data_IF_013287961987
#
_entry.id   IF_013287961987
#
_cell.length_a   1.000
_cell.length_b   1.000
_cell.length_c   1.000
_cell.angle_alpha   90.00
_cell.angle_beta   90.00
_cell.angle_gamma   90.00
#
_symmetry.space_group_name_H-M   'P 1'
#
loop_
_entity.id
_entity.type
_entity.pdbx_description
1 polymer ?
#
# COMPACT_ATOMS: atom_id res chain seq x y z
N UNK A 1 -0.37 -2.91 -1.37
CA UNK A 1 0.59 -2.48 -0.73
C UNK A 1 1.50 -3.67 -0.30
N UNK A 2 2.90 -3.71 0.41
CA UNK A 2 3.49 -4.93 0.59
C UNK A 2 3.50 -5.10 1.74
N UNK A 3 2.07 -5.83 2.20
CA UNK A 3 1.68 -6.04 3.53
C UNK A 3 2.90 -7.30 4.03
N UNK A 4 3.23 -7.33 4.84
CA UNK A 4 4.26 -8.29 5.47
C UNK A 4 3.01 -9.20 5.97
N UNK A 5 2.07 -10.07 5.71
CA UNK A 5 0.94 -11.39 5.89
C UNK A 5 1.75 -12.39 6.71
N UNK A 6 2.72 -12.70 7.10
CA UNK A 6 3.15 -13.67 7.71
C UNK A 6 3.40 -13.28 9.12
N UNK A 7 3.46 -12.05 9.26
CA UNK A 7 3.82 -10.93 11.03
C UNK A 7 2.33 -10.41 11.13
N UNK A 8 1.79 -10.38 10.47
CA UNK A 8 0.17 -9.58 10.67
C UNK A 8 -0.58 -11.15 11.48
N UNK A 9 -0.28 -12.01 10.74
CA UNK A 9 -1.26 -13.30 11.29
C UNK A 9 -0.55 -14.12 13.25
N UNK A 10 0.01 -13.37 12.96
CA UNK A 10 1.16 -13.36 14.80
C UNK A 10 0.03 -13.20 15.80
N UNK A 11 -0.78 -12.17 15.15
CA UNK A 11 -2.20 -11.54 16.31
C UNK A 11 -3.03 -12.38 16.09
N UNK A 12 -3.32 -13.08 17.45
CA UNK A 12 -4.18 -14.44 17.08
C UNK A 12 -5.73 -14.00 17.03
N UNK A 13 -6.09 -12.70 17.74
CA UNK A 13 -7.51 -12.35 17.54
C UNK A 13 -7.81 -11.79 15.82
N UNK A 14 -7.16 -11.32 14.93
CA UNK A 14 -7.02 -11.38 13.73
C UNK A 14 -6.70 -12.11 12.72
N UNK A 15 -5.76 -13.06 13.22
CA UNK A 15 -5.52 -14.40 12.31
C UNK A 15 -5.71 -14.68 11.12
N UNK A 16 -7.40 -15.15 11.94
CA UNK A 16 -8.62 -15.93 11.31
C UNK A 16 -9.14 -14.83 9.86
N UNK A 17 -9.32 -13.47 10.61
CA UNK A 17 -9.73 -12.81 9.30
C UNK A 17 -8.77 -12.36 8.81
N UNK A 18 -7.27 -12.52 8.78
CA UNK A 18 -6.18 -11.61 7.92
C UNK A 18 -5.95 -13.02 6.84
N UNK A 19 -6.10 -14.18 7.47
CA UNK A 19 -6.15 -15.46 6.32
C UNK A 19 -7.16 -15.22 5.70
N UNK A 20 -8.33 -15.78 5.76
CA UNK A 20 -9.84 -15.73 5.25
C UNK A 20 -9.71 -14.45 4.20
N UNK A 21 -9.15 -13.33 4.02
CA UNK A 21 -8.80 -11.91 3.67
C UNK A 21 -7.99 -12.19 1.78
N UNK A 22 -7.19 -13.30 2.28
CA UNK A 22 -6.46 -13.95 0.78
C UNK A 22 -5.65 -12.57 0.16
N UNK A 23 -4.92 -12.15 0.66
CA UNK A 23 -4.30 -10.59 0.27
C UNK A 23 -2.99 -11.47 -0.63
N UNK A 24 -2.62 -12.59 -0.15
CA UNK A 24 -1.20 -13.12 -0.44
C UNK A 24 -1.82 -13.48 -2.42
N UNK A 25 -2.80 -14.23 -1.93
CA UNK A 25 -3.10 -14.71 -3.63
C UNK A 25 -3.59 -13.54 -4.63
N UNK A 26 -4.29 -12.31 -3.92
CA UNK A 26 -4.59 -11.45 -4.43
C UNK A 26 -3.54 -10.60 -5.18
N UNK A 27 -2.37 -10.44 -4.43
CA UNK A 27 -1.48 -10.02 -5.09
C UNK A 27 -0.48 -10.48 -6.04
N UNK A 28 -0.65 -12.24 -6.34
CA UNK A 28 -0.07 -12.48 -6.83
C UNK A 28 -0.54 -13.23 -8.26
N UNK A 29 -2.66 -12.69 -8.06
CA UNK A 29 -3.10 -12.77 -9.64
C UNK A 29 -3.12 -10.70 -10.00
N UNK A 30 -2.88 -9.94 -9.32
CA UNK A 30 -2.62 -8.95 -9.58
C UNK A 30 -1.32 -8.54 -10.65
N UNK A 31 -0.53 -8.95 -10.26
CA UNK A 31 0.95 -9.21 -10.62
C UNK A 31 0.76 -10.28 -11.85
N UNK A 32 0.34 -11.55 -11.90
CA UNK A 32 -0.12 -11.76 -13.15
C UNK A 32 -0.53 -11.29 -14.21
N UNK A 33 -1.99 -11.05 -13.68
CA UNK A 33 -2.69 -9.98 -14.95
C UNK A 33 -1.90 -8.68 -15.36
N UNK A 34 -1.24 -8.14 -14.57
CA UNK A 34 0.17 -7.09 -14.43
C UNK A 34 0.67 -7.87 -16.16
N UNK A 35 1.41 -8.95 -15.88
CA UNK A 35 2.76 -9.28 -16.74
C UNK A 35 1.39 -9.70 -18.15
N UNK A 36 0.39 -10.14 -18.18
CA UNK A 36 -0.46 -10.57 -18.93
C UNK A 36 -0.82 -9.47 -19.66
N UNK A 37 -1.13 -8.30 -19.42
CA UNK A 37 -1.77 -7.16 -20.11
C UNK A 37 -0.66 -5.97 -20.44
N UNK A 38 0.46 -6.60 -20.25
CA UNK A 38 1.72 -5.73 -20.03
C UNK A 38 1.43 -4.62 -19.21
N UNK A 39 1.31 -4.40 -18.56
CA UNK A 39 0.78 -3.07 -17.30
C UNK A 39 1.84 -3.59 -16.07
N UNK A 40 2.41 -2.37 -15.26
CA UNK A 40 3.35 -2.37 -14.39
C UNK A 40 2.68 -2.07 -12.74
N UNK A 41 2.82 -3.49 -12.40
CA UNK A 41 2.09 -3.73 -10.76
C UNK A 41 3.05 -3.13 -10.07
N UNK A 42 3.18 -1.95 -8.50
CA UNK A 42 3.84 -1.71 -8.00
C UNK A 42 3.57 -1.88 -6.33
N UNK A 43 3.98 -2.36 -5.87
CA UNK A 43 3.90 -2.94 -4.33
C UNK A 43 4.34 -1.78 -3.76
N UNK A 44 3.92 -0.88 -2.99
CA UNK A 44 4.40 0.35 -2.02
C UNK A 44 4.60 0.24 -0.39
N UNK A 45 5.17 0.48 0.14
CA UNK A 45 5.39 -0.06 1.24
C UNK A 45 4.04 0.63 2.30
N UNK A 46 3.27 -0.40 3.21
CA UNK A 46 2.24 0.17 3.88
C UNK A 46 2.59 0.96 5.05
N UNK A 47 3.73 1.36 5.29
CA UNK A 47 3.77 2.19 6.68
C UNK A 47 3.26 3.68 6.34
N UNK A 48 1.91 3.52 7.63
CA UNK A 48 1.56 5.00 7.72
C UNK A 48 0.46 5.38 6.56
N UNK A 49 0.12 4.14 5.47
CA UNK A 49 -1.67 4.48 4.63
C UNK A 49 -2.69 4.34 5.07
N UNK A 50 -3.12 4.60 5.93
CA UNK A 50 -3.87 4.81 6.34
C UNK A 50 -4.24 5.77 7.59
N UNK A 51 -3.37 6.29 8.44
CA UNK A 51 -2.58 7.28 9.06
C UNK A 51 -2.30 8.23 8.64
N UNK A 52 -1.39 8.68 7.58
CA UNK A 52 -1.09 10.15 7.01
C UNK A 52 -2.50 10.38 6.42
N UNK A 53 -2.32 12.02 6.24
CA UNK A 53 -3.50 12.79 5.40
C UNK A 53 -3.55 13.11 4.29
N UNK A 54 -4.18 12.31 3.01
CA UNK A 54 -3.76 12.37 2.07
C UNK A 54 -3.79 14.42 1.17
N UNK A 55 -4.21 14.80 2.06
CA UNK A 55 -3.65 16.39 1.68
C UNK A 55 -2.94 16.88 2.32
N UNK A 56 -2.37 16.80 3.50
CA UNK A 56 -1.33 17.38 4.08
C UNK A 56 -0.44 16.81 4.93
N UNK A 57 -0.26 15.31 4.83
CA UNK A 57 0.66 14.65 5.57
C UNK A 57 0.88 14.25 7.15
N UNK A 58 -0.07 15.27 7.33
CA UNK A 58 -0.11 14.90 9.09
C UNK A 58 -0.57 13.56 9.51
N UNK A 59 0.25 12.74 10.49
CA UNK A 59 -0.23 11.76 10.73
C UNK A 59 -1.72 11.66 11.85
N UNK A 60 -2.70 11.41 11.65
CA UNK A 60 -3.58 11.36 12.25
C UNK A 60 -3.57 9.18 13.23
N UNK A 61 -3.39 9.53 14.26
CA UNK A 61 -3.28 8.30 14.73
C UNK A 61 -4.75 7.36 14.96
N UNK A 62 -5.18 6.27 14.72
CA UNK A 62 -6.66 5.79 14.69
C UNK A 62 -6.67 4.29 14.79
N UNK A 63 -7.76 3.64 15.64
CA UNK A 63 -7.23 2.29 15.88
C UNK A 63 -8.21 1.59 14.84
N UNK A 64 -8.12 0.19 14.49
CA UNK A 64 -8.47 -0.43 13.37
C UNK A 64 -10.36 -0.58 13.01
N UNK A 65 -10.76 0.06 14.22
CA UNK A 65 -12.33 0.45 14.66
C UNK A 65 -12.96 1.97 13.76
N UNK A 66 -12.27 2.69 13.94
CA UNK A 66 -12.07 3.97 12.84
C UNK A 66 -12.00 3.98 11.71
N UNK A 67 -13.32 3.96 10.76
CA UNK A 67 -13.81 4.17 9.44
C UNK A 67 -13.53 5.45 8.83
N UNK A 68 -13.66 6.54 9.32
CA UNK A 68 -13.76 7.44 8.56
C UNK A 68 -12.19 8.31 8.79
N UNK A 69 -11.12 8.95 7.85
CA UNK A 69 -10.53 10.13 8.22
C UNK A 69 -10.75 11.09 8.70
N UNK A 70 -10.77 12.00 9.61
CA UNK A 70 -10.83 13.13 9.91
C UNK A 70 -9.64 14.10 10.45
N UNK A 71 -9.24 14.88 9.65
CA UNK A 71 -7.62 15.50 10.02
C UNK A 71 -8.07 17.29 10.07
N UNK A 72 -7.09 17.92 10.62
CA UNK A 72 -6.94 19.01 11.37
C UNK A 72 -7.19 19.85 10.23
N UNK A 73 -6.61 19.79 9.22
CA UNK A 73 -6.49 20.50 8.00
C UNK A 73 -7.91 20.64 7.04
N UNK A 74 -8.89 19.93 8.21
CA UNK A 74 -10.24 19.82 7.06
C UNK A 74 -10.26 18.44 6.26
N UNK A 75 -9.78 17.85 5.83
CA UNK A 75 -9.93 16.56 4.80
C UNK A 75 -10.54 15.52 6.02
N UNK A 76 -11.86 15.10 5.28
CA UNK A 76 -12.82 13.83 6.18
C UNK A 76 -13.05 13.30 4.90
N UNK A 77 -12.15 12.06 5.26
CA UNK A 77 -13.15 11.08 3.54
C UNK A 77 -12.96 9.34 4.54
N UNK A 78 -13.00 8.84 3.83
CA UNK A 78 -13.30 7.01 3.90
C UNK A 78 -11.91 6.71 4.83
N UNK A 79 -11.45 6.10 5.78
CA UNK A 79 -10.33 5.84 5.28
C UNK A 79 -9.09 5.13 4.70
N UNK A 80 -10.25 4.30 4.00
CA UNK A 80 -9.65 3.40 3.44
C UNK A 80 -9.68 3.99 1.51
N UNK A 81 -10.38 4.98 1.67
CA UNK A 81 -10.15 6.44 0.07
C UNK A 81 -9.24 7.30 0.65
N UNK A 82 -8.35 7.55 1.81
CA UNK A 82 -7.31 8.56 1.98
C UNK A 82 -6.15 7.35 2.10
N UNK A 83 -6.04 6.26 2.46
CA UNK A 83 -5.78 4.88 2.04
C UNK A 83 -5.14 5.05 0.34
N UNK A 84 -6.33 4.87 -0.49
CA UNK A 84 -5.71 4.95 -1.54
C UNK A 84 -5.26 5.49 -2.86
N UNK A 85 -5.55 7.11 -2.06
CA UNK A 85 -4.91 8.57 -2.54
C UNK A 85 -2.92 7.88 -2.02
N UNK A 86 -3.18 8.18 -0.56
CA UNK A 86 -1.68 7.75 -0.44
C UNK A 86 -1.24 6.47 -0.86
N UNK A 87 -1.64 5.16 -1.10
CA UNK A 87 -0.87 4.55 -2.14
C UNK A 87 -0.33 4.69 -3.79
N UNK A 88 -1.24 5.54 -3.97
CA UNK A 88 -0.90 6.22 -5.51
C UNK A 88 -0.44 7.28 -5.57
N UNK A 89 0.07 7.77 -4.59
CA UNK A 89 1.58 8.89 -4.55
C UNK A 89 2.34 8.48 -4.69
N UNK A 90 2.60 7.41 -3.05
CA UNK A 90 3.59 6.64 -2.84
C UNK A 90 4.07 5.92 -4.24
N UNK A 91 3.25 5.10 -5.21
CA UNK A 91 3.24 4.06 -6.13
C UNK A 91 4.10 5.10 -7.43
N UNK A 92 3.36 6.69 -7.74
CA UNK A 92 3.71 6.98 -8.29
C UNK A 92 5.36 8.16 -8.27
N UNK A 93 5.68 8.46 -6.92
CA UNK A 93 7.06 8.90 -6.24
C UNK A 93 8.15 7.55 -6.95
N UNK A 94 7.33 6.37 -6.86
CA UNK A 94 8.42 4.87 -6.74
C UNK A 94 8.93 5.00 -8.51
N UNK A 95 7.97 5.04 -9.38
CA UNK A 95 7.89 5.18 -10.98
C UNK A 95 9.11 6.40 -11.36
N UNK A 96 9.40 6.95 -10.63
CA UNK A 96 10.31 8.28 -11.42
C UNK A 96 11.84 6.96 -11.11
N UNK A 97 12.18 6.55 -10.66
CA UNK A 97 13.11 5.39 -10.51
C UNK A 97 13.50 4.76 -11.52
N UNK A 98 12.35 4.31 -12.48
CA UNK A 98 11.89 3.30 -13.07
C UNK A 98 13.44 3.15 -14.52
N UNK A 99 14.25 4.03 -14.54
CA UNK A 99 15.14 4.22 -15.87
C UNK A 99 16.51 3.79 -14.69
N UNK A 100 16.78 4.49 -13.63
CA UNK A 100 17.88 3.77 -12.71
C UNK A 100 18.19 2.54 -12.91
N UNK A 101 17.49 1.88 -12.41
CA UNK A 101 17.45 0.44 -12.09
C UNK A 101 17.75 -0.37 -13.07
N UNK A 102 17.50 -0.05 -14.41
CA UNK A 102 17.84 -1.05 -15.52
C UNK A 102 19.00 -0.36 -16.49
N UNK A 103 19.66 0.76 -15.85
CA UNK A 103 21.37 0.98 -15.97
C UNK A 103 22.24 0.28 -15.41
N UNK A 104 21.55 0.14 -13.73
CA UNK A 104 23.16 -0.94 -13.07
C UNK A 104 23.00 -1.81 -13.51
N UNK A 105 22.15 -3.05 -14.15
CA UNK A 105 22.42 -4.34 -14.77
C UNK A 105 23.04 -4.45 -15.86
N UNK A 106 23.34 -3.49 -16.95
CA UNK A 106 24.21 -3.60 -17.56
C UNK A 106 25.41 -2.32 -17.44
N UNK A 107 25.68 -2.18 -16.33
CA UNK A 107 27.11 -1.76 -16.03
C UNK A 107 27.75 -2.74 -14.78
N UNK A 108 26.62 -3.24 -14.48
CA UNK A 108 27.41 -4.67 -13.25
C UNK A 108 28.39 -5.74 -14.38
N UNK A 109 29.27 -5.20 -14.67
CA UNK A 109 30.63 -6.54 -15.11
C UNK A 109 31.77 -6.30 -14.03
#
# INVERSE_FOLDING_TARGET
>A
EDLRIRNMVKNHNLAKSIADAGWYQFRTWLERYGEIFGRVTVAVNPAYTSQECSSCGTIVKKSLSTRTHTCKCGCTLDRDENAAINILNKGLATVGHTGSTLLDKENAL
#
